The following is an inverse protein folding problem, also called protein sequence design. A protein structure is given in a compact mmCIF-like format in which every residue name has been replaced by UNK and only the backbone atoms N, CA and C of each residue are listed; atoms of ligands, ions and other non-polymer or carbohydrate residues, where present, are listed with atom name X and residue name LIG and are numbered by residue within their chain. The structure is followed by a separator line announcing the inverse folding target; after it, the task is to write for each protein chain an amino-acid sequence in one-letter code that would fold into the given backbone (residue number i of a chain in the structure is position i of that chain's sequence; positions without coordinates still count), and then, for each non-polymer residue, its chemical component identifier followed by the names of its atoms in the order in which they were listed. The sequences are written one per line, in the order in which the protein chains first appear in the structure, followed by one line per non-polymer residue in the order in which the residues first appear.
data_IF_079465166059
#
_entry.id   IF_079465166059
#
_cell.length_a   1.000
_cell.length_b   1.000
_cell.length_c   1.000
_cell.angle_alpha   90.00
_cell.angle_beta   90.00
_cell.angle_gamma   90.00
#
_symmetry.space_group_name_H-M   'P 1'
#
loop_
_entity.id
_entity.type
_entity.pdbx_description
1 polymer ?
#
# COMPACT_ATOMS: atom_id res chain seq x y z
N UNK A 1 -6.39 18.26 -6.09
CA UNK A 1 -7.23 17.41 -5.21
C UNK A 1 -7.16 17.61 -3.88
N UNK A 2 -8.12 18.76 -3.82
CA UNK A 2 -8.13 19.06 -1.93
C UNK A 2 -9.75 19.02 -1.97
N UNK A 3 -10.55 18.50 -3.07
CA UNK A 3 -11.91 19.17 -2.50
C UNK A 3 -12.68 17.47 -2.05
N UNK A 4 -12.13 16.23 -2.87
CA UNK A 4 -12.47 15.38 -2.28
C UNK A 4 -12.69 14.84 -0.74
N UNK A 5 -11.19 15.33 -0.10
CA UNK A 5 -10.76 15.25 1.19
C UNK A 5 -11.97 15.65 2.25
N UNK A 6 -12.31 17.50 1.50
CA UNK A 6 -13.59 17.86 2.44
C UNK A 6 -14.75 17.05 2.14
N UNK A 7 -14.98 16.66 1.29
CA UNK A 7 -16.48 15.85 0.95
C UNK A 7 -16.40 14.64 1.91
N UNK A 8 -15.34 13.90 1.59
CA UNK A 8 -15.06 12.61 3.12
C UNK A 8 -15.01 13.52 3.99
N UNK A 9 -14.79 14.30 4.74
CA UNK A 9 -14.37 14.38 6.04
C UNK A 9 -16.42 15.22 6.57
N UNK A 10 -16.89 15.96 5.14
CA UNK A 10 -18.20 16.20 6.08
C UNK A 10 -19.21 15.25 5.98
N UNK A 11 -18.64 13.78 4.91
CA UNK A 11 -19.95 12.54 5.35
C UNK A 11 -19.43 11.72 6.55
N UNK A 12 -17.80 12.29 6.60
CA UNK A 12 -17.83 11.08 7.83
C UNK A 12 -17.97 11.85 9.25
N UNK A 13 -18.28 13.13 9.50
CA UNK A 13 -18.89 14.09 10.39
C UNK A 13 -20.45 13.44 10.41
N UNK A 14 -21.38 13.59 9.16
CA UNK A 14 -22.27 13.39 9.09
C UNK A 14 -22.79 11.86 9.66
N UNK A 15 -21.49 10.55 9.41
CA UNK A 15 -22.17 9.52 9.87
C UNK A 15 -21.45 9.32 10.89
N UNK A 16 -20.81 9.92 11.38
CA UNK A 16 -19.68 9.15 12.77
C UNK A 16 -19.93 10.53 14.08
N UNK A 17 -21.06 11.50 13.71
CA UNK A 17 -21.36 12.21 14.99
C UNK A 17 -22.10 11.51 16.16
N UNK A 18 -22.12 10.24 16.05
CA UNK A 18 -23.01 9.27 16.81
C UNK A 18 -21.94 8.45 17.95
N UNK A 19 -20.76 8.56 18.15
CA UNK A 19 -19.42 7.52 18.87
C UNK A 19 -18.85 8.69 19.70
N UNK A 20 -19.56 9.62 20.30
CA UNK A 20 -18.62 10.16 21.44
C UNK A 20 -19.92 10.33 22.25
N UNK A 21 -20.76 9.37 22.89
CA UNK A 21 -21.60 8.98 24.08
C UNK A 21 -20.60 8.33 24.51
N UNK A 22 -20.13 8.43 25.80
CA UNK A 22 -19.50 7.63 26.74
C UNK A 22 -20.87 6.02 26.94
N UNK A 23 -20.56 5.39 25.86
CA UNK A 23 -21.04 3.97 26.10
C UNK A 23 -20.46 3.31 27.67
N UNK A 24 -21.78 3.89 28.45
CA UNK A 24 -22.25 2.61 29.54
C UNK A 24 -21.84 1.08 29.45
N UNK A 25 -20.25 0.95 30.06
CA UNK A 25 -19.58 -0.23 29.82
C UNK A 25 -20.53 -1.38 29.86
N UNK A 26 -21.25 -1.62 28.91
CA UNK A 26 -21.77 -2.99 28.57
C UNK A 26 -21.50 -3.85 29.61
N UNK A 27 -22.65 -4.16 30.74
CA UNK A 27 -22.57 -4.68 31.78
C UNK A 27 -22.32 -6.23 31.23
N UNK A 28 -20.86 -6.74 31.71
CA UNK A 28 -20.04 -8.08 31.07
C UNK A 28 -21.29 -9.16 31.00
N UNK A 29 -21.69 -9.77 30.09
CA UNK A 29 -23.00 -10.89 29.72
C UNK A 29 -22.40 -11.86 30.44
N UNK A 30 -23.23 -12.84 30.99
CA UNK A 30 -22.80 -13.90 31.78
C UNK A 30 -21.86 -14.66 31.33
N UNK A 31 -20.59 -14.62 31.84
CA UNK A 31 -19.37 -15.17 31.52
C UNK A 31 -19.65 -16.88 31.22
N UNK A 32 -20.20 -17.59 30.10
CA UNK A 32 -19.88 -18.79 30.05
C UNK A 32 -18.69 -19.31 30.15
N UNK A 33 -18.58 -20.15 30.90
CA UNK A 33 -17.36 -20.97 31.14
C UNK A 33 -16.28 -21.20 30.24
N UNK A 34 -14.93 -20.56 29.98
CA UNK A 34 -14.46 -20.92 29.09
C UNK A 34 -13.52 -21.86 29.09
N UNK A 35 -13.29 -23.16 28.41
CA UNK A 35 -12.30 -24.00 27.96
C UNK A 35 -10.93 -23.57 27.96
N UNK A 36 -10.90 -22.79 27.87
CA UNK A 36 -9.42 -21.80 28.33
C UNK A 36 -8.96 -21.04 29.72
N UNK A 37 -7.82 -21.30 30.34
CA UNK A 37 -7.62 -20.43 31.44
C UNK A 37 -7.23 -19.10 31.12
N UNK A 38 -7.29 -18.23 32.44
CA UNK A 38 -7.23 -16.44 32.15
C UNK A 38 -5.55 -16.44 31.09
N UNK A 39 -4.84 -17.11 31.81
CA UNK A 39 -2.98 -17.35 31.18
C UNK A 39 -3.30 -17.53 29.93
N UNK A 40 -3.64 -19.03 29.48
CA UNK A 40 -3.84 -19.05 28.10
C UNK A 40 -4.00 -18.38 26.96
N UNK A 41 -5.27 -17.34 27.69
CA UNK A 41 -5.79 -15.48 27.10
C UNK A 41 -5.00 -14.83 26.56
N UNK A 42 -4.44 -14.54 27.94
CA UNK A 42 -3.68 -13.53 27.71
C UNK A 42 -2.60 -13.69 27.16
N UNK A 43 -1.81 -14.92 27.14
CA UNK A 43 -0.39 -14.98 25.92
C UNK A 43 -1.06 -15.28 24.61
N UNK A 44 -2.16 -15.80 24.44
CA UNK A 44 -2.34 -15.64 23.15
C UNK A 44 -3.15 -14.12 22.48
N UNK A 45 -3.80 -13.51 23.22
CA UNK A 45 -4.03 -11.80 23.05
C UNK A 45 -2.61 -11.08 22.94
N UNK A 46 -1.70 -11.48 23.81
CA UNK A 46 -0.42 -10.91 23.24
C UNK A 46 0.62 -10.96 21.98
N UNK A 47 0.39 -12.57 21.89
CA UNK A 47 0.76 -12.92 19.89
C UNK A 47 0.08 -12.57 19.09
N UNK A 48 -1.16 -11.93 19.26
CA UNK A 48 -1.75 -11.78 18.63
C UNK A 48 -1.92 -9.63 18.57
N UNK A 49 -1.63 -9.16 19.52
CA UNK A 49 -1.18 -7.89 18.82
C UNK A 49 0.14 -8.00 18.65
N UNK A 50 1.07 -8.50 18.45
CA UNK A 50 2.45 -8.19 17.93
C UNK A 50 2.52 -8.84 16.71
N UNK A 51 1.54 -9.72 16.32
CA UNK A 51 1.39 -10.30 15.21
C UNK A 51 0.39 -8.85 14.01
N UNK A 52 -0.12 -8.15 14.64
CA UNK A 52 -0.99 -7.43 14.13
C UNK A 52 -0.39 -6.13 13.89
N UNK A 53 1.25 -5.58 14.92
CA UNK A 53 1.91 -4.85 14.81
C UNK A 53 3.01 -4.80 13.40
N UNK A 54 3.57 -5.93 13.55
CA UNK A 54 4.18 -6.58 12.17
C UNK A 54 3.69 -6.37 11.11
N UNK A 55 2.30 -6.81 11.21
CA UNK A 55 1.12 -6.84 9.56
C UNK A 55 1.52 -5.21 9.15
N UNK A 56 0.84 -4.06 10.14
CA UNK A 56 0.68 -3.17 10.15
C UNK A 56 2.03 -2.12 9.33
N UNK A 57 3.11 -2.66 10.03
CA UNK A 57 4.61 -2.14 9.89
C UNK A 57 5.14 -2.42 8.53
N UNK A 58 4.55 -3.90 8.24
CA UNK A 58 4.89 -4.13 6.97
C UNK A 58 4.14 -3.21 5.70
N UNK A 59 2.88 -3.46 6.37
CA UNK A 59 2.05 -2.66 5.10
C UNK A 59 2.21 -1.31 5.10
N UNK A 60 2.90 -1.16 6.02
CA UNK A 60 3.94 0.81 5.86
C UNK A 60 4.70 0.90 5.25
N UNK A 61 5.69 -0.11 5.27
CA UNK A 61 6.54 -0.40 4.28
C UNK A 61 6.69 -0.46 2.72
N UNK A 62 5.79 -1.97 2.89
CA UNK A 62 5.05 -1.90 1.38
C UNK A 62 4.43 -0.54 0.54
N UNK A 63 3.89 0.28 1.26
CA UNK A 63 3.05 1.54 1.04
C UNK A 63 4.00 2.51 0.56
N UNK A 64 5.56 2.26 1.19
CA UNK A 64 6.59 3.33 1.02
C UNK A 64 7.85 2.83 -0.29
N UNK A 65 7.66 1.42 -0.39
CA UNK A 65 7.81 0.89 -1.47
C UNK A 65 7.25 1.00 -2.80
N UNK A 66 6.05 0.95 -2.76
CA UNK A 66 4.88 1.31 -3.73
C UNK A 66 4.87 2.48 -4.35
N UNK A 67 5.46 3.62 -3.40
CA UNK A 67 5.55 4.76 -3.66
C UNK A 67 6.45 5.34 -4.37
N UNK A 68 7.87 4.68 -4.23
CA UNK A 68 9.16 4.49 -4.92
C UNK A 68 8.88 4.21 -6.68
N UNK A 69 8.57 2.74 -6.39
CA UNK A 69 8.05 1.63 -7.89
C UNK A 69 7.30 2.48 -8.78
N UNK A 70 6.39 2.81 -8.34
CA UNK A 70 4.98 3.32 -9.17
C UNK A 70 5.72 4.90 -9.95
N UNK A 71 6.43 5.14 -9.69
CA UNK A 71 7.31 6.64 -10.18
C UNK A 71 8.62 5.82 -11.21
N UNK A 72 9.05 4.86 -10.61
CA UNK A 72 10.28 4.11 -11.20
C UNK A 72 10.38 3.72 -12.85
N UNK A 73 11.30 4.69 -13.77
CA UNK A 73 10.92 4.44 -15.24
C UNK A 73 11.30 2.89 -15.08
N UNK A 74 11.08 2.10 -16.36
CA UNK A 74 10.98 0.49 -16.47
C UNK A 74 12.77 0.56 -17.34
N UNK A 75 13.52 -0.73 -16.66
CA UNK A 75 14.56 -0.91 -16.37
C UNK A 75 15.41 -2.06 -15.38
N UNK A 76 16.66 -1.90 -15.24
CA UNK A 76 17.34 -2.63 -14.45
C UNK A 76 18.03 -2.25 -13.44
N UNK A 77 17.85 -2.15 -12.20
CA UNK A 77 18.65 -1.19 -10.97
C UNK A 77 19.17 -2.37 -10.04
N UNK A 78 20.79 -2.67 -10.38
CA UNK A 78 21.34 -3.79 -9.78
C UNK A 78 20.78 -5.23 -10.16
N UNK A 79 20.24 -5.86 -8.97
CA UNK A 79 19.90 -6.96 -9.03
C UNK A 79 18.59 -7.40 -9.43
N UNK A 80 17.79 -5.87 -9.76
CA UNK A 80 16.51 -5.81 -10.02
C UNK A 80 15.80 -5.18 -11.34
N UNK A 81 15.10 -5.92 -12.41
CA UNK A 81 14.52 -5.49 -13.00
C UNK A 81 12.77 -5.33 -12.90
N UNK A 82 12.21 -4.36 -13.11
CA UNK A 82 11.87 -3.23 -13.27
C UNK A 82 10.81 -3.21 -14.76
N UNK A 83 10.02 -3.79 -14.87
CA UNK A 83 9.12 -4.04 -16.79
C UNK A 83 7.55 -3.28 -16.06
N UNK A 84 7.13 -2.30 -16.96
CA UNK A 84 5.51 -1.81 -16.51
C UNK A 84 4.68 -3.13 -17.64
N UNK A 85 3.74 -3.56 -17.06
CA UNK A 85 2.93 -4.38 -17.80
C UNK A 85 1.72 -3.54 -17.89
N UNK A 86 1.12 -3.89 -19.38
CA UNK A 86 -0.30 -3.22 -19.52
C UNK A 86 -1.12 -4.62 -18.67
N UNK A 87 -2.22 -3.73 -17.89
CA UNK A 87 -2.91 -4.30 -17.27
C UNK A 87 -3.76 -5.71 -17.83
N UNK A 88 -3.77 -7.10 -18.30
CA UNK A 88 -4.07 -8.10 -19.20
C UNK A 88 -5.58 -8.31 -18.12
N UNK A 89 -6.16 -7.06 -17.45
CA UNK A 89 -7.65 -7.41 -17.07
C UNK A 89 -8.14 -8.18 -18.16
N UNK A 90 -8.74 -8.85 -18.20
CA UNK A 90 -9.38 -9.75 -19.60
C UNK A 90 -10.39 -8.89 -20.18
N UNK A 91 -10.13 -8.80 -21.38
CA UNK A 91 -11.83 -8.68 -22.16
C UNK A 91 -12.75 -8.96 -21.75
N UNK A 92 -13.09 -8.24 -20.31
CA UNK A 92 -14.45 -8.01 -20.05
C UNK A 92 -15.08 -7.59 -21.76
N UNK A 93 -15.78 -8.71 -22.07
CA UNK A 93 -17.14 -7.88 -22.82
C UNK A 93 -17.70 -6.76 -22.81
N UNK A 94 -16.88 -5.51 -23.65
CA UNK A 94 -17.07 -4.16 -23.28
C UNK A 94 -18.80 -3.90 -23.41
N UNK A 95 -19.25 -4.35 -24.56
CA UNK A 95 -20.51 -4.85 -24.68
C UNK A 95 -21.41 -5.37 -23.92
N UNK A 96 -20.90 -6.42 -23.80
CA UNK A 96 -22.19 -6.98 -22.37
C UNK A 96 -22.38 -6.08 -21.22
N UNK A 97 -20.93 -5.30 -20.76
CA UNK A 97 -20.89 -4.17 -19.67
C UNK A 97 -22.08 -3.05 -19.89
N UNK A 98 -21.17 -2.35 -21.33
CA UNK A 98 -22.09 -1.34 -21.34
C UNK A 98 -23.88 -1.66 -21.76
N UNK A 99 -24.38 -2.75 -22.64
CA UNK A 99 -25.50 -3.19 -22.22
C UNK A 99 -26.48 -3.12 -20.82
N UNK A 100 -25.73 -4.03 -20.28
CA UNK A 100 -26.14 -4.07 -18.61
C UNK A 100 -26.01 -2.40 -18.07
N UNK A 101 -24.91 -1.62 -18.02
CA UNK A 101 -25.22 -0.24 -17.45
C UNK A 101 -26.53 0.36 -18.36
N UNK A 102 -26.17 0.57 -19.91
CA UNK A 102 -27.63 1.00 -20.56
C UNK A 102 -28.62 0.72 -20.04
N UNK A 103 -28.99 -0.78 -20.04
CA UNK A 103 -30.45 -1.17 -19.31
C UNK A 103 -31.09 -0.42 -17.67
N UNK A 104 -29.64 0.20 -17.26
CA UNK A 104 -30.18 0.18 -15.79
C UNK A 104 -30.25 1.74 -15.88
N UNK A 105 -29.63 2.39 -17.06
CA UNK A 105 -29.49 3.71 -17.48
C UNK A 105 -28.47 4.69 -16.45
N UNK A 106 -27.65 3.71 -16.09
CA UNK A 106 -26.32 4.38 -15.01
C UNK A 106 -24.91 4.60 -16.44
N UNK A 107 -24.00 5.54 -15.90
CA UNK A 107 -23.13 6.11 -16.78
C UNK A 107 -22.18 4.70 -16.63
N UNK A 108 -21.64 4.22 -17.71
CA UNK A 108 -20.50 3.43 -17.22
C UNK A 108 -19.14 3.82 -16.82
N UNK A 109 -18.59 3.33 -15.42
CA UNK A 109 -17.58 3.86 -14.72
C UNK A 109 -16.16 3.68 -15.77
N UNK A 110 -15.44 4.31 -16.66
CA UNK A 110 -13.94 4.17 -17.09
C UNK A 110 -13.17 4.66 -16.70
N UNK A 111 -13.22 3.60 -15.38
CA UNK A 111 -11.70 3.91 -14.95
C UNK A 111 -10.36 3.21 -15.69
N UNK A 112 -9.29 3.46 -15.91
CA UNK A 112 -8.47 3.55 -17.07
C UNK A 112 -7.59 2.14 -16.12
N UNK A 113 -7.04 1.53 -16.75
CA UNK A 113 -6.78 0.35 -16.10
C UNK A 113 -5.52 0.91 -15.55
N UNK A 114 -5.09 1.09 -14.64
CA UNK A 114 -3.49 1.54 -14.17
C UNK A 114 -2.80 0.11 -14.67
N UNK A 115 -1.36 0.52 -15.39
CA UNK A 115 -0.42 0.06 -15.59
C UNK A 115 0.31 -0.82 -14.32
N UNK A 116 0.79 -2.24 -14.80
CA UNK A 116 1.05 -2.81 -13.15
C UNK A 116 2.73 -3.12 -13.32
N UNK A 117 3.59 -2.75 -12.42
CA UNK A 117 4.76 -2.88 -12.43
C UNK A 117 4.94 -4.75 -12.34
N UNK A 118 5.50 -5.26 -12.71
CA UNK A 118 6.55 -6.34 -12.43
C UNK A 118 7.62 -6.30 -12.00
N UNK A 119 8.16 -7.36 -11.09
CA UNK A 119 9.05 -6.83 -10.36
C UNK A 119 10.41 -8.05 -10.64
N UNK A 120 11.41 -8.43 -11.18
CA UNK A 120 12.11 -9.81 -11.58
C UNK A 120 13.20 -9.78 -10.60
N UNK A 121 13.92 -10.14 -9.62
CA UNK A 121 14.77 -10.58 -9.16
C UNK A 121 16.02 -10.75 -10.41
N UNK A 122 16.82 -10.05 -10.49
CA UNK A 122 18.12 -11.02 -11.42
C UNK A 122 18.81 -11.89 -10.57
N UNK A 123 19.47 -13.04 -11.05
CA UNK A 123 20.30 -13.80 -10.42
C UNK A 123 22.34 -12.78 -10.32
N UNK A 124 23.09 -12.25 -9.13
CA UNK A 124 23.93 -11.13 -9.16
C UNK A 124 24.75 -11.69 -10.48
N UNK A 125 24.27 -11.06 -11.70
CA UNK A 125 25.84 -11.39 -12.77
C UNK A 125 26.29 -10.18 -12.96
N UNK A 126 27.80 -10.53 -12.12
CA UNK A 126 28.60 -9.50 -12.02
C UNK A 126 28.62 -8.01 -13.03
N UNK A 127 28.66 -7.19 -13.02
CA UNK A 127 29.34 -5.92 -13.62
C UNK A 127 28.58 -5.75 -15.37
N UNK A 128 27.46 -5.36 -15.32
CA UNK A 128 27.26 -4.32 -16.20
C UNK A 128 26.61 -3.12 -15.36
N UNK A 129 27.18 -1.66 -15.24
CA UNK A 129 26.95 -0.77 -14.57
C UNK A 129 25.90 -0.04 -15.90
N UNK A 130 24.45 -0.21 -16.06
CA UNK A 130 24.03 0.35 -16.86
C UNK A 130 24.28 2.13 -16.27
N UNK A 131 25.16 2.85 -17.02
CA UNK A 131 25.41 4.41 -16.52
C UNK A 131 23.67 4.65 -17.53
N UNK A 132 22.48 5.09 -16.65
CA UNK A 132 21.48 5.26 -17.08
C UNK A 132 21.96 6.74 -17.74
N UNK A 133 22.10 6.88 -19.12
CA UNK A 133 22.60 8.18 -20.12
C UNK A 133 21.12 8.90 -20.09
N UNK A 134 21.13 9.61 -18.64
CA UNK A 134 20.00 10.74 -18.62
C UNK A 134 19.52 11.48 -19.89
N UNK A 135 18.88 11.60 -20.48
CA UNK A 135 18.28 12.54 -21.58
C UNK A 135 18.59 14.09 -20.80
N UNK A 136 19.42 15.08 -21.03
CA UNK A 136 19.80 15.97 -21.05
C UNK A 136 18.57 16.76 -20.25
N UNK A 137 18.59 16.96 -19.02
CA UNK A 137 17.46 17.51 -17.83
C UNK A 137 18.11 18.11 -17.25
N UNK A 138 18.02 19.03 -17.08
CA UNK A 138 18.97 20.17 -16.50
C UNK A 138 18.52 20.28 -14.79
N UNK A 139 20.17 19.97 -14.27
CA UNK A 139 20.36 19.19 -13.20
C UNK A 139 19.84 20.04 -12.09
N UNK A 140 18.49 19.40 -11.79
CA UNK A 140 17.84 19.63 -10.52
C UNK A 140 18.22 18.69 -9.06
N UNK A 141 19.42 19.34 -8.57
CA UNK A 141 19.83 18.78 -6.96
C UNK A 141 18.45 17.79 -6.30
N UNK A 142 19.00 16.11 -6.09
CA UNK A 142 17.75 15.51 -5.73
C UNK A 142 17.44 16.23 -4.58
N UNK A 143 15.84 16.48 -3.94
CA UNK A 143 15.53 16.80 -2.91
C UNK A 143 15.93 16.16 -1.66
N UNK A 144 16.21 16.75 -0.69
CA UNK A 144 17.13 16.58 0.74
C UNK A 144 16.52 15.22 1.14
N UNK A 145 15.26 15.23 1.16
CA UNK A 145 14.45 14.10 1.71
C UNK A 145 14.90 12.46 1.31
N UNK A 146 16.05 12.70 0.43
CA UNK A 146 16.03 11.15 -0.50
C UNK A 146 17.34 10.77 0.67
N UNK A 147 18.09 11.76 0.60
CA UNK A 147 19.11 11.20 1.51
C UNK A 147 19.07 10.78 3.43
N UNK A 148 17.57 11.24 3.84
CA UNK A 148 17.49 11.19 5.33
C UNK A 148 16.13 9.73 4.80
N UNK A 149 15.98 9.18 3.84
CA UNK A 149 15.57 7.80 3.39
C UNK A 149 16.52 6.23 4.19
N UNK A 150 17.85 6.63 3.14
CA UNK A 150 18.82 5.80 3.44
C UNK A 150 19.84 6.28 4.72
N UNK A 151 19.76 7.16 5.18
CA UNK A 151 20.35 7.57 6.14
C UNK A 151 19.94 6.96 7.22
N UNK A 152 18.73 6.31 7.56
CA UNK A 152 17.74 5.80 8.96
C UNK A 152 18.35 4.66 8.52
N UNK A 153 18.98 4.04 7.73
CA UNK A 153 18.67 3.07 7.32
C UNK A 153 20.30 1.77 6.89
N UNK A 154 21.19 2.73 7.90
CA UNK A 154 22.83 1.96 7.57
C UNK A 154 22.65 1.47 8.45
N UNK A 155 22.87 -0.21 8.19
CA UNK A 155 23.16 -0.98 9.08
C UNK A 155 24.36 -1.13 9.92
N UNK A 156 24.97 -0.73 11.21
CA UNK A 156 25.71 -0.65 12.07
C UNK A 156 27.18 -1.62 11.60
N UNK A 157 26.64 -2.59 10.85
CA UNK A 157 27.73 -3.60 10.33
C UNK A 157 28.79 -2.97 9.05
N UNK A 158 28.96 -1.99 8.67
CA UNK A 158 29.31 -1.32 7.92
C UNK A 158 30.38 -0.21 8.33
N UNK A 159 30.63 0.07 9.20
CA UNK A 159 31.26 1.04 9.71
C UNK A 159 32.43 0.21 10.65
N UNK A 160 32.98 -0.98 9.83
CA UNK A 160 34.39 -1.71 10.51
C UNK A 160 35.09 -1.92 9.66
#
# INVERSE_FOLDING_TARGET
MRIVSAVLRRLSAALGGASAASGERAADGPQAPSRYTTEQIEAAALVRLEARQQQNDGAREQRRADKVLSTAPAGTYGSVRIAWVESSRRDWDREAIAATFARLGEEIPTVAASARIRIEMMPETAGTSHTCEAPDAPEQAPPSWVDDLFGAYRPAALAA
#
